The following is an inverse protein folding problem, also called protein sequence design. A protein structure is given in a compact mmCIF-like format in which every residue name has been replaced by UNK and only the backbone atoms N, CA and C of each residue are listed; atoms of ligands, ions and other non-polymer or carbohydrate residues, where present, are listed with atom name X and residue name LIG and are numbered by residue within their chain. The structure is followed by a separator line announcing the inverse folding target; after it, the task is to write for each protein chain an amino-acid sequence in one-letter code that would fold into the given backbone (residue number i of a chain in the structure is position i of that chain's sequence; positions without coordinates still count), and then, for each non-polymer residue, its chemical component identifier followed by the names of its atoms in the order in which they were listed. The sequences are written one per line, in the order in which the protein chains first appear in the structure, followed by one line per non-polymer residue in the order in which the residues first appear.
data_IF_933121808816
#
_entry.id   IF_933121808816
#
_cell.length_a   1.000
_cell.length_b   1.000
_cell.length_c   1.000
_cell.angle_alpha   90.00
_cell.angle_beta   90.00
_cell.angle_gamma   90.00
#
_symmetry.space_group_name_H-M   'P 1'
#
loop_
_entity.id
_entity.type
_entity.pdbx_description
1 polymer ?
#
# COMPACT_ATOMS: atom_id res chain seq x y z
N UNK A 1 3.70 -30.10 12.24
CA UNK A 1 1.88 -28.89 11.83
C UNK A 1 1.85 -29.74 10.15
N UNK A 2 1.04 -30.31 9.74
CA UNK A 2 0.29 -30.76 8.43
C UNK A 2 -0.56 -29.01 7.51
N UNK A 3 -0.02 -28.55 6.89
CA UNK A 3 -0.83 -27.83 6.17
C UNK A 3 -1.94 -28.60 5.19
N UNK A 4 -3.50 -28.49 5.68
CA UNK A 4 -4.51 -28.78 4.44
C UNK A 4 -4.28 -27.81 3.18
N UNK A 5 -4.31 -28.16 2.45
CA UNK A 5 -5.05 -27.40 1.13
C UNK A 5 -6.53 -28.01 0.62
N UNK A 6 -6.86 -26.85 0.86
CA UNK A 6 -8.61 -27.14 0.77
C UNK A 6 -9.02 -27.46 -1.02
N UNK A 7 -8.25 -27.12 -1.90
CA UNK A 7 -8.38 -27.04 -3.24
C UNK A 7 -7.73 -28.43 -3.52
N UNK A 8 -7.41 -29.15 -3.37
CA UNK A 8 -6.50 -30.93 -3.20
C UNK A 8 -7.48 -31.88 -2.31
N UNK A 9 -9.14 -31.11 -1.52
CA UNK A 9 -10.14 -32.00 -1.42
C UNK A 9 -11.07 -31.95 -1.98
N UNK A 10 -11.25 -30.94 -3.18
CA UNK A 10 -12.06 -30.61 -3.69
C UNK A 10 -11.28 -31.48 -5.30
N UNK A 11 -10.69 -31.00 -5.96
CA UNK A 11 -9.80 -31.19 -6.84
C UNK A 11 -10.36 -33.03 -7.01
N UNK A 12 -10.96 -33.25 -8.14
CA UNK A 12 -11.15 -34.95 -8.39
C UNK A 12 -12.57 -35.37 -8.30
N UNK A 13 -13.44 -34.50 -7.36
CA UNK A 13 -14.73 -34.66 -6.82
C UNK A 13 -15.71 -34.26 -7.23
N UNK A 14 -16.04 -35.10 -8.23
CA UNK A 14 -17.32 -34.71 -9.50
C UNK A 14 -18.41 -34.86 -8.44
N UNK A 15 -18.83 -35.13 -7.49
CA UNK A 15 -19.89 -35.41 -6.23
C UNK A 15 -20.31 -35.22 -5.08
N UNK A 16 -20.58 -34.00 -4.31
CA UNK A 16 -20.81 -34.00 -2.99
C UNK A 16 -20.10 -34.67 -2.10
N UNK A 17 -20.99 -35.87 -2.19
CA UNK A 17 -20.52 -36.90 -1.13
C UNK A 17 -19.21 -37.77 -1.43
N UNK A 18 -18.16 -37.48 -2.22
CA UNK A 18 -16.83 -37.96 -2.38
C UNK A 18 -15.88 -37.05 -2.24
N UNK A 19 -16.52 -35.27 -1.84
CA UNK A 19 -15.65 -34.78 -0.95
C UNK A 19 -15.66 -34.93 0.78
N UNK A 20 -16.97 -35.52 1.22
CA UNK A 20 -17.41 -35.40 2.49
C UNK A 20 -16.32 -37.10 2.75
N UNK A 21 -16.39 -38.21 2.06
CA UNK A 21 -15.74 -39.06 2.33
C UNK A 21 -14.17 -38.79 2.03
N UNK A 22 -13.52 -37.72 1.73
CA UNK A 22 -12.12 -37.62 1.85
C UNK A 22 -12.33 -36.87 3.25
N UNK A 23 -12.53 -35.86 3.75
CA UNK A 23 -12.93 -35.36 4.55
C UNK A 23 -13.24 -36.00 5.92
N UNK A 24 -13.86 -37.40 5.91
CA UNK A 24 -14.09 -38.05 6.96
C UNK A 24 -13.08 -39.68 7.01
N UNK A 25 -12.13 -39.69 6.09
CA UNK A 25 -10.87 -40.34 5.86
C UNK A 25 -9.94 -39.69 6.73
N UNK A 26 -10.07 -38.28 6.46
CA UNK A 26 -8.62 -37.16 7.20
C UNK A 26 -9.14 -37.32 8.47
N UNK A 27 -10.19 -37.19 8.98
CA UNK A 27 -11.01 -37.33 10.11
C UNK A 27 -10.02 -38.02 11.16
N UNK A 28 -10.08 -39.88 10.72
CA UNK A 28 -10.02 -40.56 10.91
C UNK A 28 -8.38 -40.77 11.06
N UNK A 29 -8.04 -40.30 10.25
CA UNK A 29 -6.41 -40.33 9.94
C UNK A 29 -5.84 -39.40 11.00
N UNK A 30 -6.05 -38.31 11.25
CA UNK A 30 -6.28 -37.34 12.08
C UNK A 30 -6.46 -37.72 13.85
N UNK A 31 -7.21 -39.06 13.88
CA UNK A 31 -7.88 -39.32 15.18
C UNK A 31 -6.55 -40.36 15.80
N UNK A 32 -6.35 -41.29 14.64
CA UNK A 32 -5.21 -41.72 15.42
C UNK A 32 -3.63 -41.10 16.05
N UNK A 33 -3.53 -40.06 14.64
CA UNK A 33 -2.39 -39.63 14.62
C UNK A 33 -2.32 -38.40 15.91
N UNK A 34 -2.06 -38.30 17.41
CA UNK A 34 -2.23 -37.08 18.27
C UNK A 34 -0.73 -35.98 18.54
N UNK A 35 0.17 -36.55 18.05
CA UNK A 35 0.97 -35.39 17.85
C UNK A 35 0.94 -34.96 16.57
N UNK A 36 -0.45 -35.09 15.69
CA UNK A 36 -0.37 -34.03 14.26
C UNK A 36 -1.26 -32.83 14.66
N UNK A 37 -0.61 -31.64 14.75
CA UNK A 37 -1.26 -30.63 14.36
C UNK A 37 -1.89 -30.15 12.78
N UNK A 38 -3.27 -29.72 12.29
CA UNK A 38 -3.51 -29.51 11.26
C UNK A 38 -3.69 -28.08 10.88
N UNK A 39 -2.93 -27.41 10.05
CA UNK A 39 -3.08 -26.07 9.77
C UNK A 39 -3.75 -26.03 8.54
N UNK A 40 -4.95 -24.99 8.90
CA UNK A 40 -5.77 -24.58 7.48
C UNK A 40 -5.82 -22.74 7.63
N UNK A 41 -4.93 -22.92 5.94
CA UNK A 41 -5.01 -21.50 5.67
C UNK A 41 -6.69 -21.36 5.22
N UNK A 42 -6.81 -20.05 5.72
CA UNK A 42 -8.23 -19.20 5.17
C UNK A 42 -9.28 -20.31 5.76
N UNK A 43 -9.39 -20.72 7.11
CA UNK A 43 -10.42 -21.63 7.45
C UNK A 43 -12.03 -21.19 7.77
N UNK A 44 -12.50 -20.00 7.01
CA UNK A 44 -13.72 -19.39 6.66
C UNK A 44 -13.88 -20.42 5.24
N UNK A 45 -12.95 -20.68 4.70
CA UNK A 45 -13.37 -21.86 3.09
C UNK A 45 -14.45 -22.59 3.57
N UNK A 46 -14.23 -23.96 4.57
CA UNK A 46 -14.39 -24.90 4.98
C UNK A 46 -16.05 -24.72 5.81
N UNK A 47 -15.41 -22.91 6.14
CA UNK A 47 -17.23 -23.19 6.69
C UNK A 47 -18.31 -22.06 6.51
N UNK A 48 -17.89 -22.22 5.05
CA UNK A 48 -18.72 -21.33 4.22
C UNK A 48 -19.87 -21.90 3.84
N UNK A 49 -21.26 -21.33 4.20
CA UNK A 49 -22.27 -21.32 4.35
C UNK A 49 -23.52 -22.10 3.55
N UNK A 50 -24.06 -22.97 3.97
CA UNK A 50 -24.99 -23.40 3.53
C UNK A 50 -26.40 -22.48 3.01
N UNK A 51 -26.39 -21.43 2.27
CA UNK A 51 -27.44 -20.18 1.48
C UNK A 51 -26.80 -19.99 0.07
N UNK A 52 -25.93 -20.93 -0.44
CA UNK A 52 -26.44 -20.66 -1.88
C UNK A 52 -26.76 -22.17 -2.08
N UNK A 53 -27.61 -22.39 -3.18
CA UNK A 53 -27.67 -24.28 -3.93
C UNK A 53 -26.45 -24.36 -4.21
N UNK A 54 -25.35 -25.15 -3.76
CA UNK A 54 -24.34 -25.58 -4.31
C UNK A 54 -22.95 -25.52 -3.26
N UNK A 55 -22.79 -25.02 -2.04
CA UNK A 55 -21.79 -24.81 -1.15
C UNK A 55 -21.15 -25.68 -0.70
N UNK A 56 -20.33 -26.36 -0.57
CA UNK A 56 -19.71 -27.55 -0.05
C UNK A 56 -19.44 -27.07 1.75
N UNK A 57 -20.37 -28.08 2.19
CA UNK A 57 -19.97 -27.58 3.60
C UNK A 57 -19.47 -28.38 4.57
N UNK A 58 -18.63 -28.35 4.87
CA UNK A 58 -17.24 -29.16 5.05
C UNK A 58 -17.23 -29.35 6.82
N UNK A 59 -17.79 -27.76 7.01
CA UNK A 59 -18.17 -27.56 8.42
C UNK A 59 -18.65 -28.49 9.37
N UNK A 60 -19.55 -29.53 8.87
CA UNK A 60 -20.63 -30.34 9.68
C UNK A 60 -20.01 -31.56 9.81
N UNK A 61 -18.99 -32.06 8.90
CA UNK A 61 -17.94 -33.25 9.27
C UNK A 61 -16.83 -32.89 10.39
N UNK A 62 -16.56 -31.28 10.50
CA UNK A 62 -15.64 -31.09 11.10
C UNK A 62 -16.19 -30.63 12.84
N UNK A 63 -16.87 -30.38 13.19
CA UNK A 63 -18.20 -29.97 14.61
C UNK A 63 -17.88 -31.55 15.47
N UNK A 64 -18.01 -32.58 14.86
CA UNK A 64 -18.37 -33.53 16.18
C UNK A 64 -17.41 -34.15 16.96
N UNK A 65 -16.02 -34.17 15.74
CA UNK A 65 -14.68 -34.33 16.24
C UNK A 65 -14.09 -33.13 17.10
N UNK A 66 -13.90 -32.03 16.38
CA UNK A 66 -13.48 -30.54 17.23
C UNK A 66 -14.04 -30.58 18.92
N UNK A 67 -15.67 -30.70 18.60
CA UNK A 67 -16.20 -31.07 19.63
C UNK A 67 -15.41 -31.77 21.11
N UNK A 68 -14.98 -33.05 20.48
CA UNK A 68 -14.23 -33.91 20.91
C UNK A 68 -13.17 -34.12 21.54
N UNK A 69 -12.73 -32.78 20.88
CA UNK A 69 -10.82 -32.91 20.85
C UNK A 69 -9.77 -33.66 20.70
N UNK A 70 -10.96 -34.42 19.54
CA UNK A 70 -10.39 -35.42 18.50
C UNK A 70 -9.05 -35.24 18.29
N UNK A 71 -8.56 -33.91 17.65
CA UNK A 71 -7.37 -33.62 16.97
C UNK A 71 -7.17 -32.26 17.34
N UNK A 72 -5.97 -31.69 17.11
CA UNK A 72 -5.64 -30.41 17.20
C UNK A 72 -5.58 -29.45 16.08
N UNK A 73 -6.46 -27.93 16.03
CA UNK A 73 -6.26 -27.28 14.62
C UNK A 73 -6.13 -26.05 14.97
N UNK A 74 -4.98 -25.44 13.94
CA UNK A 74 -4.82 -24.25 14.10
C UNK A 74 -5.49 -23.44 12.42
N UNK A 75 -6.50 -22.29 12.94
CA UNK A 75 -6.87 -21.75 11.20
C UNK A 75 -6.33 -20.20 11.22
N UNK A 76 -5.89 -19.80 10.41
CA UNK A 76 -5.91 -18.59 9.70
C UNK A 76 -7.21 -18.04 9.18
N UNK A 77 -7.56 -16.61 9.22
CA UNK A 77 -8.63 -16.10 8.65
C UNK A 77 -8.36 -14.72 8.88
N UNK A 78 -8.89 -13.65 7.65
CA UNK A 78 -8.95 -12.13 7.70
C UNK A 78 -10.44 -12.21 8.99
N UNK A 79 -10.29 -10.33 9.95
CA UNK A 79 -11.62 -10.15 10.85
C UNK A 79 -12.38 -10.15 10.17
N UNK A 80 -12.73 -9.75 8.76
CA UNK A 80 -14.06 -9.65 7.65
C UNK A 80 -14.71 -11.55 7.30
N UNK A 81 -13.84 -11.78 7.03
CA UNK A 81 -13.84 -13.41 7.01
C UNK A 81 -14.27 -14.14 8.43
N UNK A 82 -13.90 -13.63 9.66
CA UNK A 82 -14.14 -14.39 10.75
C UNK A 82 -15.69 -14.19 11.09
N UNK A 83 -16.21 -13.25 11.22
CA UNK A 83 -17.74 -12.99 11.35
C UNK A 83 -18.68 -14.22 10.49
N UNK A 84 -18.34 -15.30 9.18
CA UNK A 84 -19.10 -16.39 8.98
C UNK A 84 -19.10 -17.69 10.25
N UNK A 85 -17.57 -17.40 11.07
CA UNK A 85 -17.55 -18.35 11.42
C UNK A 85 -18.12 -18.28 13.18
N UNK A 86 -18.44 -16.62 13.62
CA UNK A 86 -18.97 -16.38 14.61
C UNK A 86 -20.42 -16.41 14.24
N UNK A 87 -21.22 -16.63 13.09
CA UNK A 87 -22.47 -16.73 12.81
C UNK A 87 -22.78 -18.12 13.24
N UNK A 88 -22.08 -19.74 13.09
CA UNK A 88 -22.15 -20.60 13.57
C UNK A 88 -21.61 -20.69 15.42
N UNK A 89 -22.72 -20.78 15.76
CA UNK A 89 -22.44 -20.83 17.70
C UNK A 89 -21.89 -22.75 17.78
N UNK A 90 -22.01 -23.39 16.84
CA UNK A 90 -21.22 -24.74 17.14
C UNK A 90 -19.76 -24.69 17.23
N UNK A 91 -19.45 -23.73 16.18
CA UNK A 91 -17.90 -23.71 15.45
C UNK A 91 -17.33 -23.10 16.30
N UNK A 92 -17.90 -21.25 16.86
CA UNK A 92 -17.58 -20.26 17.59
C UNK A 92 -16.87 -21.05 19.22
N UNK A 93 -17.59 -21.65 19.58
CA UNK A 93 -17.48 -22.35 20.69
C UNK A 93 -16.43 -23.41 21.32
N UNK A 94 -15.37 -23.54 19.81
CA UNK A 94 -15.28 -24.77 19.51
C UNK A 94 -13.57 -24.12 19.49
N UNK A 95 -13.45 -22.86 18.93
CA UNK A 95 -12.44 -22.14 17.99
C UNK A 95 -12.16 -21.18 19.17
N UNK A 96 -10.61 -20.77 19.92
CA UNK A 96 -10.64 -19.93 20.75
C UNK A 96 -10.01 -19.08 19.69
N UNK A 97 -10.30 -17.60 19.94
CA UNK A 97 -9.74 -16.54 18.63
C UNK A 97 -8.23 -16.40 19.38
N UNK A 98 -7.03 -16.12 18.50
CA UNK A 98 -6.58 -15.47 18.66
C UNK A 98 -6.25 -13.65 17.62
N UNK A 99 -6.06 -12.97 18.12
CA UNK A 99 -6.27 -11.65 16.97
C UNK A 99 -4.38 -11.36 17.44
N UNK A 100 -4.37 -11.59 16.05
CA UNK A 100 -3.16 -10.63 15.49
C UNK A 100 -3.25 -9.27 14.85
N UNK A 101 -2.59 -8.54 15.67
CA UNK A 101 -3.12 -7.27 14.80
C UNK A 101 -1.53 -7.07 13.94
N UNK A 102 -1.61 -5.56 12.76
CA UNK A 102 -0.98 -5.19 12.53
C UNK A 102 0.43 -4.70 13.28
N UNK A 103 1.81 -5.45 12.58
CA UNK A 103 2.90 -5.04 12.88
C UNK A 103 3.22 -3.53 13.35
N UNK A 104 3.23 -2.79 14.33
CA UNK A 104 3.93 -1.41 14.67
C UNK A 104 5.76 -1.20 13.35
N UNK A 105 5.78 0.06 13.01
CA UNK A 105 6.91 0.57 11.93
C UNK A 105 7.92 0.17 12.48
N UNK A 106 8.10 -0.29 13.97
CA UNK A 106 9.53 -0.61 14.55
C UNK A 106 9.56 -2.04 14.11
N UNK A 107 8.35 -2.62 14.47
CA UNK A 107 8.64 -4.57 14.35
C UNK A 107 8.63 -4.72 12.86
N UNK A 108 8.33 -3.93 12.08
CA UNK A 108 7.96 -4.23 10.44
C UNK A 108 9.36 -4.12 10.12
N UNK A 109 10.42 -3.02 10.37
CA UNK A 109 11.54 -2.62 9.70
C UNK A 109 12.34 -3.99 10.63
N UNK A 110 12.19 -4.93 11.74
CA UNK A 110 12.86 -5.87 12.70
C UNK A 110 12.38 -7.31 11.44
N UNK A 111 11.11 -6.92 10.87
CA UNK A 111 10.86 -8.42 9.82
C UNK A 111 11.52 -8.17 8.80
N UNK A 112 11.66 -6.85 7.92
CA UNK A 112 12.55 -6.69 7.00
C UNK A 112 14.05 -7.10 6.77
N UNK A 113 14.31 -6.76 8.44
CA UNK A 113 15.80 -7.16 8.72
C UNK A 113 15.77 -8.65 8.37
N UNK A 114 14.67 -9.71 8.96
CA UNK A 114 15.28 -10.66 8.66
C UNK A 114 15.20 -11.21 7.96
N UNK A 115 14.21 -11.09 6.71
CA UNK A 115 14.01 -11.54 4.89
C UNK A 115 15.33 -10.60 4.61
N UNK A 116 15.70 -9.88 5.00
CA UNK A 116 16.69 -9.45 3.80
C UNK A 116 17.50 -9.85 2.83
N UNK A 117 18.42 -11.07 3.71
CA UNK A 117 19.28 -11.56 3.05
C UNK A 117 18.63 -12.59 1.75
N UNK A 118 17.48 -13.09 2.38
CA UNK A 118 16.92 -13.93 1.51
C UNK A 118 16.24 -13.21 0.31
N UNK A 119 15.59 -12.02 0.29
CA UNK A 119 15.29 -11.11 -1.20
C UNK A 119 16.64 -10.37 -1.60
N UNK A 120 17.57 -10.11 -0.88
CA UNK A 120 18.92 -9.86 -1.77
C UNK A 120 19.69 -11.07 -2.34
N UNK A 121 19.88 -12.16 -1.78
CA UNK A 121 20.03 -13.41 -2.47
C UNK A 121 19.13 -13.94 -4.14
N UNK A 122 17.69 -13.81 -3.88
CA UNK A 122 16.63 -13.91 -4.90
C UNK A 122 16.87 -13.00 -5.95
N UNK A 123 17.24 -11.69 -5.92
CA UNK A 123 16.99 -10.55 -7.02
C UNK A 123 18.48 -10.23 -7.31
N UNK A 124 19.62 -10.49 -6.70
CA UNK A 124 20.66 -10.29 -6.53
C UNK A 124 21.11 -8.72 -6.43
N UNK A 125 20.65 -8.11 -5.73
CA UNK A 125 20.63 -6.97 -5.28
C UNK A 125 21.31 -6.72 -3.59
N UNK A 126 21.75 -5.81 -3.49
CA UNK A 126 21.40 -4.87 -1.78
C UNK A 126 21.34 -4.03 -1.58
N UNK A 127 19.88 -3.61 -0.35
CA UNK A 127 19.65 -3.04 0.57
C UNK A 127 20.07 -2.05 1.08
N UNK A 128 19.98 -0.69 1.27
CA UNK A 128 20.63 -0.22 2.37
C UNK A 128 19.73 -0.46 3.39
N UNK A 129 19.96 0.20 4.68
CA UNK A 129 19.28 0.37 5.74
C UNK A 129 18.22 1.41 5.47
N UNK A 130 18.29 2.30 5.03
CA UNK A 130 17.54 3.71 4.56
C UNK A 130 16.62 3.33 3.84
N UNK A 131 16.69 2.63 2.87
CA UNK A 131 15.61 1.75 1.80
C UNK A 131 15.03 0.58 2.58
N UNK A 132 15.18 0.09 3.74
CA UNK A 132 14.42 -0.78 4.41
C UNK A 132 13.20 0.03 5.17
N UNK A 133 14.06 1.50 5.99
CA UNK A 133 13.31 2.20 6.55
C UNK A 133 12.24 3.19 5.74
N UNK A 134 12.62 3.15 4.55
CA UNK A 134 11.95 4.05 3.24
C UNK A 134 10.65 3.01 3.19
N UNK A 135 11.00 1.72 2.89
CA UNK A 135 9.67 0.88 2.36
C UNK A 135 8.86 0.74 3.64
N UNK A 136 9.20 0.76 5.08
CA UNK A 136 7.94 0.96 6.01
C UNK A 136 7.84 2.02 5.82
N UNK A 137 8.30 3.47 5.88
CA UNK A 137 7.44 4.29 6.15
C UNK A 137 6.70 5.01 5.39
N UNK A 138 7.79 4.54 4.59
CA UNK A 138 6.21 5.36 2.72
C UNK A 138 5.33 4.24 2.78
N UNK A 139 5.29 3.07 2.20
CA UNK A 139 4.44 2.27 2.49
C UNK A 139 3.16 2.59 3.39
N UNK A 140 3.79 2.77 4.93
CA UNK A 140 3.06 3.14 5.85
C UNK A 140 1.76 4.63 5.69
N UNK A 141 2.62 5.15 5.25
CA UNK A 141 2.03 6.50 4.97
C UNK A 141 1.21 7.03 4.05
N UNK A 142 1.52 6.30 2.29
CA UNK A 142 1.10 6.49 1.30
C UNK A 142 -0.22 5.02 0.71
N UNK A 143 0.17 4.03 1.30
CA UNK A 143 -0.23 2.88 0.77
C UNK A 143 -1.47 2.86 2.06
N UNK A 144 -2.50 3.28 2.05
CA UNK A 144 -3.25 2.78 3.53
C UNK A 144 -4.49 1.54 2.94
N UNK A 145 -4.62 1.38 1.85
CA UNK A 145 -5.60 -0.23 1.68
C UNK A 145 -4.99 -1.53 1.87
N UNK A 146 -3.78 -1.03 2.33
CA UNK A 146 -3.27 -2.65 2.53
C UNK A 146 -2.20 -2.52 4.22
N UNK A 147 -2.21 -3.60 4.67
CA UNK A 147 -1.60 -3.73 6.36
C UNK A 147 0.26 -4.21 5.82
N UNK A 148 0.84 -3.30 6.89
CA UNK A 148 2.22 -3.82 7.11
C UNK A 148 1.78 -5.28 7.65
N UNK A 149 3.18 -6.14 7.62
CA UNK A 149 4.15 -5.61 6.72
C UNK A 149 4.26 -6.15 5.39
N UNK A 150 3.08 -6.26 4.68
CA UNK A 150 2.80 -7.05 3.18
C UNK A 150 3.26 -5.71 2.34
N UNK A 151 2.65 -4.79 2.42
CA UNK A 151 3.22 -3.21 1.32
C UNK A 151 4.29 -2.90 1.39
N UNK A 152 5.24 -3.65 2.42
CA UNK A 152 6.31 -3.01 2.66
C UNK A 152 7.49 -4.21 1.86
N UNK A 153 6.97 -5.06 2.34
CA UNK A 153 7.67 -6.27 1.14
C UNK A 153 7.60 -6.48 -0.09
N UNK A 154 6.09 -6.26 -0.47
CA UNK A 154 6.10 -5.28 -1.60
C UNK A 154 7.08 -4.66 -2.58
N UNK A 155 7.33 -3.44 -1.83
CA UNK A 155 8.49 -2.84 -2.20
C UNK A 155 9.81 -3.36 -2.15
N UNK A 156 9.89 -4.07 -0.93
CA UNK A 156 11.52 -4.53 -1.38
C UNK A 156 11.60 -5.54 -2.42
N UNK A 157 10.45 -6.40 -2.65
CA UNK A 157 10.29 -7.15 -3.57
C UNK A 157 10.38 -6.39 -5.34
N UNK A 158 9.92 -5.60 -5.52
CA UNK A 158 9.31 -4.54 -6.59
C UNK A 158 10.82 -4.23 -7.14
N UNK A 159 10.96 -3.33 -6.16
CA UNK A 159 12.94 -2.56 -6.12
C UNK A 159 13.90 -3.38 -6.26
N UNK A 160 13.81 -4.66 -5.88
CA UNK A 160 14.81 -5.76 -5.86
C UNK A 160 14.96 -5.79 -7.38
N UNK A 161 13.36 -6.66 -7.77
CA UNK A 161 13.49 -6.66 -9.41
C UNK A 161 13.78 -5.79 -10.03
N UNK A 162 13.53 -4.34 -9.97
CA UNK A 162 13.84 -3.42 -10.90
C UNK A 162 15.09 -2.83 -11.01
N UNK A 163 15.85 -3.05 -9.99
CA UNK A 163 16.92 -2.59 -9.60
C UNK A 163 18.03 -3.86 -10.27
N UNK A 164 17.77 -4.98 -10.27
CA UNK A 164 18.04 -6.36 -10.98
C UNK A 164 17.88 -5.88 -12.56
N UNK A 165 16.91 -5.83 -13.32
CA UNK A 165 16.60 -5.16 -14.68
C UNK A 165 17.73 -3.79 -15.15
N UNK A 166 18.29 -3.12 -14.27
CA UNK A 166 19.19 -1.85 -14.03
C UNK A 166 21.00 -2.58 -14.50
N UNK A 167 21.06 -3.93 -14.27
CA UNK A 167 22.16 -5.02 -15.17
C UNK A 167 22.43 -5.02 -16.53
N UNK A 168 22.79 -4.20 -16.84
CA UNK A 168 23.18 -3.92 -18.30
C UNK A 168 24.15 -5.17 -18.68
N UNK A 169 23.27 -6.22 -19.15
CA UNK A 169 24.07 -6.99 -19.75
C UNK A 169 25.44 -6.87 -20.26
N UNK A 170 26.25 -8.01 -19.36
CA UNK A 170 27.19 -8.88 -19.69
C UNK A 170 27.00 -9.92 -19.00
N UNK A 171 26.11 -10.99 -18.84
CA UNK A 171 25.98 -12.52 -18.66
C UNK A 171 27.17 -13.00 -19.01
N UNK A 172 28.11 -13.35 -18.35
CA UNK A 172 29.24 -13.43 -18.74
C UNK A 172 29.60 -14.81 -19.50
N UNK A 173 28.25 -15.46 -19.64
CA UNK A 173 28.02 -16.06 -20.72
C UNK A 173 27.97 -15.73 -22.25
N UNK A 174 27.51 -15.08 -22.59
CA UNK A 174 27.49 -14.05 -23.93
C UNK A 174 28.50 -13.50 -24.24
N UNK A 175 29.46 -12.99 -23.36
CA UNK A 175 31.12 -12.36 -23.35
C UNK A 175 31.58 -13.31 -24.47
N UNK A 176 31.60 -14.67 -23.08
CA UNK A 176 32.11 -15.77 -23.75
C UNK A 176 31.88 -16.38 -25.00
N UNK A 177 30.70 -16.66 -25.36
CA UNK A 177 30.26 -16.54 -26.90
C UNK A 177 30.76 -15.37 -27.96
N UNK A 178 30.78 -14.35 -27.75
CA UNK A 178 31.52 -13.29 -28.46
C UNK A 178 32.60 -13.46 -28.74
N UNK A 179 33.30 -13.37 -27.64
CA UNK A 179 34.82 -14.08 -27.59
C UNK A 179 35.35 -15.07 -28.15
N UNK A 180 34.38 -16.45 -27.96
CA UNK A 180 34.67 -17.58 -29.20
C UNK A 180 34.65 -17.05 -31.08
N UNK A 181 33.44 -16.36 -30.99
CA UNK A 181 33.14 -16.08 -32.45
C UNK A 181 34.51 -15.18 -32.88
N UNK A 182 34.48 -14.33 -32.02
CA UNK A 182 35.61 -13.19 -32.61
C UNK A 182 37.12 -14.30 -33.04
N UNK A 183 37.53 -15.35 -31.50
CA UNK A 183 38.46 -15.72 -32.45
C UNK A 183 38.49 -16.54 -33.36
N UNK A 184 37.00 -17.81 -33.44
CA UNK A 184 37.26 -18.33 -34.37
C UNK A 184 37.18 -16.88 -35.71
N UNK A 185 36.74 -16.07 -36.34
CA UNK A 185 36.92 -15.48 -37.16
C UNK A 185 38.43 -14.57 -37.34
N UNK A 186 39.00 -14.43 -36.38
CA UNK A 186 40.40 -14.19 -36.81
C UNK A 186 41.37 -15.40 -36.76
N UNK A 187 41.02 -16.67 -36.24
CA UNK A 187 41.48 -17.40 -36.97
C UNK A 187 41.31 -17.98 -38.47
N UNK A 188 40.36 -17.47 -39.16
CA UNK A 188 39.58 -17.69 -40.43
C UNK A 188 40.39 -16.55 -41.11
N UNK A 189 40.59 -15.48 -40.85
CA UNK A 189 41.18 -14.15 -41.36
C UNK A 189 42.81 -14.54 -41.38
N UNK A 190 43.39 -14.92 -40.75
CA UNK A 190 44.86 -15.74 -40.55
C UNK A 190 45.19 -16.55 -41.52
N UNK A 191 43.91 -17.63 -41.84
CA UNK A 191 44.18 -18.87 -42.78
C UNK A 191 44.17 -17.94 -44.20
N UNK A 192 43.14 -17.07 -44.50
CA UNK A 192 43.17 -15.94 -45.50
C UNK A 192 44.02 -15.22 -46.09
N UNK A 193 45.29 -15.37 -45.10
CA UNK A 193 46.23 -14.23 -45.50
C UNK A 193 45.24 -12.78 -45.05
N UNK A 194 44.47 -12.66 -44.65
CA UNK A 194 44.01 -11.05 -44.32
C UNK A 194 44.45 -10.37 -42.92
N UNK A 195 45.79 -9.90 -42.59
CA UNK A 195 46.49 -9.54 -41.74
C UNK A 195 45.36 -8.56 -40.90
N UNK A 196 44.57 -7.63 -41.99
CA UNK A 196 44.15 -6.48 -41.50
C UNK A 196 42.82 -6.69 -40.79
N UNK A 197 42.23 -7.63 -41.29
CA UNK A 197 41.00 -8.46 -40.82
C UNK A 197 41.65 -9.06 -39.71
N UNK A 198 42.03 -10.15 -39.14
CA UNK A 198 42.71 -10.22 -38.28
C UNK A 198 43.05 -9.35 -37.04
N UNK A 199 44.07 -8.51 -37.61
CA UNK A 199 44.05 -7.46 -36.41
C UNK A 199 42.80 -6.96 -35.64
N UNK A 200 41.79 -6.33 -36.59
CA UNK A 200 40.82 -6.30 -36.37
C UNK A 200 40.10 -7.04 -35.20
N UNK A 201 39.99 -8.32 -35.12
CA UNK A 201 39.14 -9.64 -34.53
C UNK A 201 40.26 -9.17 -33.29
N UNK A 202 41.47 -9.45 -33.49
CA UNK A 202 42.38 -9.77 -32.56
C UNK A 202 41.68 -8.44 -31.68
N UNK A 203 42.06 -6.98 -31.66
CA UNK A 203 41.31 -6.09 -30.56
C UNK A 203 39.89 -6.15 -30.55
N UNK A 204 39.15 -6.46 -30.79
CA UNK A 204 37.75 -7.41 -30.24
C UNK A 204 37.86 -8.08 -29.44
N UNK A 205 38.97 -9.24 -29.43
CA UNK A 205 38.70 -10.12 -28.34
C UNK A 205 39.52 -9.69 -26.91
N UNK A 206 40.52 -8.66 -27.10
CA UNK A 206 40.65 -8.12 -26.11
C UNK A 206 40.04 -6.76 -25.33
N UNK A 207 38.99 -6.46 -26.28
CA UNK A 207 38.33 -5.50 -25.87
C UNK A 207 36.99 -6.67 -25.00
N UNK A 208 36.68 -7.57 -25.73
CA UNK A 208 35.65 -8.43 -24.39
C UNK A 208 36.23 -9.13 -23.48
N UNK A 209 37.58 -9.02 -23.62
CA UNK A 209 38.55 -9.87 -22.45
C UNK A 209 38.39 -8.91 -21.12
N UNK A 210 39.00 -7.62 -21.57
CA UNK A 210 38.88 -6.49 -20.71
C UNK A 210 37.14 -6.09 -19.81
N UNK A 211 36.12 -6.46 -20.78
CA UNK A 211 35.04 -6.55 -20.56
C UNK A 211 34.43 -7.41 -19.12
N UNK A 212 35.30 -8.67 -19.86
CA UNK A 212 35.25 -10.46 -19.03
C UNK A 212 35.32 -9.72 -17.43
N UNK A 213 36.64 -9.20 -17.80
CA UNK A 213 37.65 -8.75 -16.11
C UNK A 213 37.07 -8.04 -15.28
N UNK A 214 37.03 -6.82 -16.16
CA UNK A 214 36.12 -5.83 -15.17
C UNK A 214 34.22 -6.13 -14.65
N UNK A 215 33.78 -7.28 -14.77
CA UNK A 215 32.45 -7.76 -14.72
C UNK A 215 32.77 -8.71 -13.02
N UNK A 216 33.36 -8.44 -11.76
CA UNK A 216 34.09 -9.49 -11.38
C UNK A 216 33.21 -8.20 -9.53
N UNK A 217 32.47 -8.81 -8.88
CA UNK A 217 32.30 -8.43 -7.69
C UNK A 217 31.52 -7.13 -7.54
N UNK A 218 32.26 -5.74 -8.07
CA UNK A 218 32.06 -4.78 -7.37
C UNK A 218 30.73 -4.11 -7.92
N UNK A 219 29.14 -4.74 -8.77
CA UNK A 219 28.52 -4.46 -9.56
C UNK A 219 27.04 -4.64 -9.19
N UNK A 220 27.18 -5.63 -7.78
CA UNK A 220 25.76 -5.58 -7.22
C UNK A 220 25.46 -4.64 -6.69
N UNK A 221 23.74 -4.54 -7.85
CA UNK A 221 23.43 -3.20 -7.77
C UNK A 221 22.53 -2.90 -6.26
N UNK A 222 22.75 -1.80 -5.42
CA UNK A 222 22.46 -1.04 -4.10
C UNK A 222 21.00 -0.18 -4.23
N UNK A 223 20.33 -0.93 -3.79
CA UNK A 223 18.56 -0.38 -3.95
C UNK A 223 18.52 0.44 -2.59
N UNK A 224 18.50 1.86 -2.96
CA UNK A 224 18.64 2.83 -2.32
C UNK A 224 17.36 3.54 -1.59
N UNK A 225 16.95 4.61 -0.67
CA UNK A 225 15.77 4.95 -0.44
C UNK A 225 14.86 5.64 -1.55
N UNK A 226 16.38 6.07 -2.82
CA UNK A 226 15.36 6.94 -4.17
C UNK A 226 14.98 6.14 -4.69
N UNK A 227 14.81 4.71 -4.78
CA UNK A 227 14.60 3.27 -5.41
C UNK A 227 13.29 3.24 -4.97
N UNK A 228 12.62 3.06 -3.73
CA UNK A 228 11.91 2.89 -3.08
C UNK A 228 10.60 4.10 -3.28
N UNK A 229 11.33 5.83 -3.03
CA UNK A 229 10.57 6.97 -3.65
C UNK A 229 9.85 6.59 -4.98
N UNK A 230 10.70 6.42 -5.49
CA UNK A 230 9.94 6.36 -7.23
C UNK A 230 8.93 5.13 -7.19
N UNK A 231 8.83 4.13 -6.92
CA UNK A 231 7.98 2.81 -6.67
C UNK A 231 6.59 3.45 -6.36
N UNK A 232 7.00 3.74 -4.75
CA UNK A 232 5.62 4.92 -4.12
C UNK A 232 5.34 5.70 -5.10
N UNK A 233 5.58 6.94 -6.16
CA UNK A 233 5.38 7.51 -6.82
C UNK A 233 4.28 7.16 -7.88
N UNK A 234 5.12 6.10 -8.41
CA UNK A 234 4.63 5.11 -9.47
C UNK A 234 3.20 4.54 -9.36
N UNK A 235 3.09 4.04 -8.20
CA UNK A 235 2.10 3.36 -7.06
C UNK A 235 1.21 4.44 -7.08
N UNK A 236 1.06 5.07 -6.64
CA UNK A 236 0.29 6.27 -5.67
C UNK A 236 0.14 7.53 -6.84
N UNK A 237 0.62 7.58 -7.74
CA UNK A 237 0.83 9.20 -8.45
C UNK A 237 1.21 10.42 -7.33
N UNK A 238 1.54 9.96 -6.59
CA UNK A 238 2.63 11.24 -5.23
C UNK A 238 4.29 11.60 -5.59
N UNK A 239 4.18 12.67 -5.88
CA UNK A 239 5.71 13.27 -5.91
C UNK A 239 6.48 13.25 -5.05
N UNK A 240 6.46 11.82 -4.22
CA UNK A 240 7.32 12.14 -2.53
C UNK A 240 8.55 12.54 -2.48
N UNK A 241 9.90 12.17 -3.86
CA UNK A 241 10.59 12.76 -3.57
C UNK A 241 10.83 14.20 -3.59
N UNK A 242 10.15 14.92 -5.07
CA UNK A 242 10.20 16.03 -4.71
C UNK A 242 9.85 16.83 -3.84
N UNK A 243 8.41 16.48 -3.66
CA UNK A 243 7.96 17.20 -1.99
C UNK A 243 9.22 17.15 -0.62
N UNK A 244 9.60 15.78 -0.93
CA UNK A 244 10.48 15.85 0.20
C UNK A 244 11.66 16.52 -0.21
N UNK A 245 12.25 17.12 -1.15
CA UNK A 245 13.03 17.74 -1.44
C UNK A 245 13.07 19.14 -1.21
N UNK A 246 12.07 19.66 -1.65
CA UNK A 246 11.53 21.10 -1.63
C UNK A 246 10.89 21.60 -0.32
N UNK A 247 10.27 20.89 0.69
CA UNK A 247 9.27 20.80 0.78
C UNK A 247 9.83 21.88 2.40
N UNK A 248 11.28 22.17 2.95
CA UNK A 248 11.61 22.98 3.49
C UNK A 248 12.01 24.08 3.06
N UNK A 249 12.22 24.33 1.75
CA UNK A 249 12.09 25.51 1.05
C UNK A 249 10.72 26.56 0.59
N UNK A 250 9.79 25.31 0.39
CA UNK A 250 8.45 25.65 0.21
C UNK A 250 7.59 25.86 1.50
N UNK A 251 8.34 25.43 2.59
CA UNK A 251 7.61 26.28 4.02
C UNK A 251 8.13 27.42 4.43
N UNK A 252 9.45 27.63 3.77
CA UNK A 252 10.02 28.92 4.54
C UNK A 252 9.66 30.12 3.80
N UNK A 253 9.31 29.64 2.25
CA UNK A 253 8.78 30.97 1.33
C UNK A 253 7.04 30.79 1.28
N UNK A 254 6.06 30.30 1.72
CA UNK A 254 5.08 30.01 1.85
C UNK A 254 4.20 31.37 1.93
N UNK A 255 4.67 32.16 2.80
CA UNK A 255 3.92 33.39 3.01
C UNK A 255 4.21 34.28 1.74
N UNK A 256 5.17 34.40 1.40
CA UNK A 256 5.96 35.15 0.66
C UNK A 256 5.56 34.76 -0.65
N UNK A 257 5.23 33.46 -0.94
CA UNK A 257 4.83 32.80 -2.70
C UNK A 257 3.13 33.52 -2.67
N UNK A 258 2.63 33.08 -1.33
CA UNK A 258 0.98 33.51 -1.06
C UNK A 258 0.85 34.50 -1.51
N UNK A 259 1.08 35.71 -0.92
CA UNK A 259 1.64 37.19 -0.83
C UNK A 259 1.30 37.77 -2.43
N UNK A 260 2.27 36.89 -3.41
CA UNK A 260 2.30 37.69 -4.71
C UNK A 260 0.65 37.37 -5.58
N UNK A 261 0.02 36.10 -4.74
CA UNK A 261 -1.20 36.20 -5.90
C UNK A 261 -2.74 36.59 -5.03
N UNK A 262 -2.30 36.50 -3.77
CA UNK A 262 -3.69 36.48 -2.54
C UNK A 262 -3.17 38.12 -2.17
N UNK A 263 -3.99 39.44 -2.70
CA UNK A 263 -3.34 40.92 -2.83
C UNK A 263 -4.55 41.62 -1.71
N UNK A 264 -3.91 41.86 -0.74
CA UNK A 264 -4.81 42.22 0.06
C UNK A 264 -4.86 41.83 1.70
N UNK A 265 -4.40 40.46 2.03
CA UNK A 265 -4.74 39.75 3.08
C UNK A 265 -4.00 39.45 3.98
N UNK A 266 -2.87 40.19 4.11
CA UNK A 266 -1.66 39.79 4.31
C UNK A 266 -1.43 38.96 5.68
N UNK A 267 -2.32 39.42 6.70
CA UNK A 267 -2.51 39.34 8.45
C UNK A 267 -3.16 37.58 7.97
N UNK A 268 -3.61 37.38 7.12
CA UNK A 268 -4.59 35.95 6.57
C UNK A 268 -3.28 34.95 6.44
N UNK A 269 -3.19 35.33 5.30
CA UNK A 269 -1.35 34.28 4.53
C UNK A 269 -0.69 34.54 5.82
N UNK A 270 0.02 35.49 6.26
CA UNK A 270 0.78 35.14 7.75
C UNK A 270 0.57 33.76 8.58
N UNK A 271 -0.81 34.07 8.87
CA UNK A 271 -1.34 33.25 10.31
C UNK A 271 -1.83 32.08 9.48
N UNK A 272 -1.99 31.50 8.26
CA UNK A 272 -2.19 30.38 7.70
C UNK A 272 -0.50 30.10 7.40
N UNK A 273 0.20 30.75 7.27
CA UNK A 273 1.64 29.92 6.34
C UNK A 273 2.47 29.48 7.65
N UNK A 274 1.83 30.16 8.66
CA UNK A 274 2.90 29.62 10.61
C UNK A 274 2.31 28.89 10.57
N UNK A 275 1.15 28.46 10.59
CA UNK A 275 0.34 27.23 10.98
C UNK A 275 0.27 26.02 10.20
N UNK A 276 0.67 25.88 9.15
CA UNK A 276 0.88 25.32 8.09
C UNK A 276 2.72 24.61 8.71
N UNK A 277 3.76 25.54 8.63
CA UNK A 277 4.71 25.65 9.01
C UNK A 277 5.14 24.75 10.56
N UNK A 278 4.33 25.70 11.53
CA UNK A 278 4.34 24.87 12.73
C UNK A 278 4.24 23.58 13.05
N UNK A 279 2.96 22.61 11.93
CA UNK A 279 2.36 21.38 12.18
C UNK A 279 3.49 20.61 10.97
N UNK A 280 4.13 21.22 10.43
CA UNK A 280 4.89 20.29 9.25
C UNK A 280 6.40 19.98 9.97
N UNK A 281 6.56 20.89 11.03
CA UNK A 281 8.21 20.64 11.78
C UNK A 281 8.01 19.88 13.05
N UNK A 282 6.79 19.28 13.26
CA UNK A 282 6.85 18.27 13.68
C UNK A 282 6.52 18.34 15.42
N UNK A 283 6.51 19.59 15.20
CA UNK A 283 5.75 20.32 16.88
C UNK A 283 4.33 19.73 17.18
N UNK A 284 3.62 19.23 16.31
CA UNK A 284 2.13 18.17 16.35
C UNK A 284 2.91 16.97 16.39
N UNK A 285 3.05 15.78 17.82
CA UNK A 285 2.69 15.10 17.56
C UNK A 285 1.25 14.55 17.35
N UNK A 286 0.17 15.26 17.71
CA UNK A 286 -1.26 14.97 16.88
C UNK A 286 -1.28 14.43 15.76
N UNK A 287 -2.05 13.40 15.70
CA UNK A 287 -2.33 12.59 14.47
C UNK A 287 -3.97 13.25 13.60
N UNK A 288 -3.43 15.19 13.31
CA UNK A 288 -4.51 15.62 12.84
C UNK A 288 -3.73 16.10 11.23
N UNK A 289 -5.10 16.46 10.94
CA UNK A 289 -4.83 17.50 9.52
C UNK A 289 -3.83 18.72 9.47
N UNK A 290 -2.77 18.51 8.86
CA UNK A 290 -1.74 19.46 8.38
C UNK A 290 -1.94 21.11 8.64
N UNK A 291 -3.51 21.13 8.47
CA UNK A 291 -3.78 22.76 8.84
C UNK A 291 -5.46 22.78 8.63
N UNK A 292 -5.80 23.30 9.79
CA UNK A 292 -7.38 23.11 9.59
C UNK A 292 -7.93 24.73 9.50
N UNK A 293 -8.84 25.04 8.49
CA UNK A 293 -9.23 27.03 8.58
C UNK A 293 -10.38 27.23 8.63
N UNK A 294 -11.19 28.61 8.89
CA UNK A 294 -12.43 29.02 8.64
C UNK A 294 -11.90 30.10 8.06
N UNK A 295 -12.50 30.39 6.46
CA UNK A 295 -11.62 31.74 6.33
C UNK A 295 -13.36 32.24 5.90
N UNK A 296 -13.92 33.39 6.38
CA UNK A 296 -14.90 34.43 6.59
C UNK A 296 -14.94 35.63 6.08
N UNK A 297 -15.84 35.99 5.00
CA UNK A 297 -16.12 36.61 4.16
C UNK A 297 -16.64 36.54 3.11
N UNK A 298 -17.27 38.00 2.83
CA UNK A 298 -18.16 38.32 1.31
C UNK A 298 -17.48 37.01 0.16
N UNK A 299 -18.77 37.15 -0.56
CA UNK A 299 -18.31 36.22 -1.82
C UNK A 299 -17.42 37.11 -2.68
N UNK A 300 -16.05 36.59 -3.50
CA UNK A 300 -15.12 37.21 -4.36
C UNK A 300 -14.18 37.79 -3.82
N UNK A 301 -13.81 37.69 -2.59
CA UNK A 301 -12.71 38.26 -1.66
C UNK A 301 -11.51 37.85 -1.90
N UNK A 302 -11.72 35.96 -2.61
CA UNK A 302 -10.71 35.14 -2.44
C UNK A 302 -10.15 34.17 -1.72
N UNK A 303 -11.12 34.08 -0.95
CA UNK A 303 -11.06 32.67 -0.24
C UNK A 303 -11.03 31.30 -0.69
N UNK A 304 -11.69 31.47 -1.70
CA UNK A 304 -11.79 30.20 -2.78
C UNK A 304 -9.93 30.08 -3.67
N UNK A 305 -9.41 31.47 -4.24
CA UNK A 305 -8.18 31.90 -4.50
C UNK A 305 -7.30 31.30 -3.83
N UNK A 306 -7.59 31.63 -2.10
CA UNK A 306 -6.30 31.05 -1.36
C UNK A 306 -5.81 30.01 -1.32
N UNK A 307 -7.35 29.38 -1.29
CA UNK A 307 -7.17 27.70 -1.09
C UNK A 307 -6.19 27.25 -2.65
N UNK A 308 -6.38 27.25 -3.80
CA UNK A 308 -6.11 27.10 -5.07
C UNK A 308 -4.48 27.38 -4.66
N UNK A 309 -4.29 28.42 -4.41
CA UNK A 309 -2.84 28.58 -4.42
C UNK A 309 -1.76 28.18 -3.53
N UNK A 310 -2.59 27.73 -2.24
CA UNK A 310 -2.19 27.06 -1.11
C UNK A 310 -2.23 25.57 -1.90
N UNK A 311 -3.36 25.20 -2.45
CA UNK A 311 -3.00 23.44 -3.09
C UNK A 311 -1.33 23.15 -4.38
N UNK A 312 -1.56 24.30 -5.35
CA UNK A 312 -0.47 24.69 -5.99
C UNK A 312 1.04 24.58 -5.18
N UNK A 313 1.24 25.44 -4.11
CA UNK A 313 2.74 26.14 -3.50
C UNK A 313 2.67 24.29 -2.79
N UNK A 314 2.13 23.80 -1.86
CA UNK A 314 1.82 22.69 -1.36
C UNK A 314 2.31 21.32 -2.02
N UNK A 315 1.34 20.93 -3.09
CA UNK A 315 1.11 19.98 -3.40
C UNK A 315 1.15 19.99 -5.33
N UNK A 316 1.86 21.58 -5.51
CA UNK A 316 2.20 21.37 -6.71
C UNK A 316 1.21 21.33 -8.17
N UNK A 317 0.21 20.86 -7.57
CA UNK A 317 -0.95 21.46 -8.75
C UNK A 317 -2.34 21.54 -7.67
N UNK A 318 -3.11 22.17 -8.27
CA UNK A 318 -4.86 22.68 -7.91
C UNK A 318 -5.58 21.34 -8.19
N UNK A 319 -5.06 20.74 -8.66
CA UNK A 319 -5.81 19.57 -8.79
C UNK A 319 -5.74 18.16 -7.57
N UNK A 320 -5.10 18.58 -6.83
CA UNK A 320 -5.00 18.32 -5.07
C UNK A 320 -5.92 18.88 -4.38
N UNK A 321 -6.59 19.80 -4.75
CA UNK A 321 -7.73 20.63 -4.00
C UNK A 321 -9.26 19.34 -4.52
N UNK A 322 -9.30 18.49 -3.57
CA UNK A 322 -11.08 18.26 -3.06
C UNK A 322 -12.11 19.12 -2.54
N UNK A 323 -13.17 19.70 -3.82
CA UNK A 323 -13.98 20.58 -3.35
C UNK A 323 -15.23 20.08 -3.13
N UNK A 324 -15.92 20.53 -2.08
CA UNK A 324 -17.43 20.36 -2.30
C UNK A 324 -18.04 21.10 -1.94
N UNK A 325 -18.79 21.67 -2.57
CA UNK A 325 -20.22 23.11 -2.17
C UNK A 325 -21.35 23.10 -1.17
N UNK A 326 -21.27 22.78 -0.59
CA UNK A 326 -22.01 22.65 0.78
C UNK A 326 -22.93 22.98 0.61
N UNK A 327 -23.63 23.25 -0.47
CA UNK A 327 -25.08 23.58 -1.27
C UNK A 327 -25.53 22.23 -1.54
N UNK A 328 -24.68 21.51 -1.60
CA UNK A 328 -25.04 20.06 -2.11
C UNK A 328 -25.69 19.16 -1.03
N UNK A 329 -25.06 19.70 0.23
CA UNK A 329 -25.28 19.20 1.84
C UNK A 329 -26.13 19.35 2.67
N UNK A 330 -27.18 20.29 2.02
CA UNK A 330 -28.38 20.54 3.05
C UNK A 330 -28.84 19.81 3.97
N UNK A 331 -29.51 18.94 3.02
CA UNK A 331 -30.31 17.96 3.83
C UNK A 331 -29.86 16.53 4.42
N UNK A 332 -30.23 16.39 5.92
CA UNK A 332 -29.42 15.20 6.40
C UNK A 332 -28.83 13.73 5.62
N UNK A 333 -29.93 13.63 4.66
CA UNK A 333 -29.40 12.52 3.89
C UNK A 333 -28.38 12.29 2.50
N UNK A 334 -27.58 13.96 2.41
CA UNK A 334 -26.88 13.98 1.61
C UNK A 334 -25.43 13.67 2.50
N UNK A 335 -25.73 13.74 3.34
CA UNK A 335 -24.82 14.03 4.04
C UNK A 335 -23.58 12.23 4.26
N UNK A 336 -24.86 11.03 3.98
CA UNK A 336 -24.41 9.61 3.37
C UNK A 336 -23.64 9.75 2.45
N UNK A 337 -23.63 10.95 1.13
CA UNK A 337 -22.68 11.09 -0.10
C UNK A 337 -21.18 10.77 0.66
N UNK A 338 -20.47 11.63 2.06
CA UNK A 338 -19.95 11.75 1.74
C UNK A 338 -19.18 10.60 2.35
N UNK A 339 -19.93 9.85 3.03
CA UNK A 339 -19.05 8.65 4.01
C UNK A 339 -19.62 7.19 3.73
N UNK A 340 -20.31 7.67 2.43
CA UNK A 340 -21.08 6.20 2.17
C UNK A 340 -22.71 6.10 2.75
N UNK A 341 -23.63 4.91 2.22
CA UNK A 341 -24.90 4.68 2.82
C UNK A 341 -24.71 3.89 3.97
N UNK A 342 -25.62 4.07 4.78
CA UNK A 342 -25.37 2.57 5.95
C UNK A 342 -26.21 1.29 5.59
N UNK A 343 -25.72 -0.16 5.93
CA UNK A 343 -25.86 -1.26 5.76
C UNK A 343 -27.51 -0.91 5.51
N UNK A 344 -27.84 -1.29 4.31
CA UNK A 344 -29.02 -1.89 4.34
C UNK A 344 -29.63 -0.40 3.39
N UNK A 345 -29.49 0.14 3.09
CA UNK A 345 -29.75 1.20 2.28
C UNK A 345 -29.19 1.22 0.85
N UNK A 346 -30.14 1.76 -0.25
CA UNK A 346 -29.60 2.00 -1.87
C UNK A 346 -28.37 2.88 -1.95
N UNK A 347 -27.32 2.07 -1.97
CA UNK A 347 -26.08 2.57 -2.02
C UNK A 347 -24.57 2.44 -1.07
N UNK A 348 -25.42 1.23 -0.47
CA UNK A 348 -24.14 0.87 0.40
C UNK A 348 -23.11 0.34 -0.27
N UNK A 349 -22.90 -0.12 -0.92
CA UNK A 349 -22.14 -0.63 -1.77
C UNK A 349 -20.75 0.62 -2.61
N UNK A 350 -21.36 2.05 -2.53
CA UNK A 350 -21.14 2.93 -3.14
C UNK A 350 -19.92 3.29 -2.10
N UNK A 351 -18.62 3.70 -2.65
CA UNK A 351 -17.69 4.66 -1.49
C UNK A 351 -18.38 5.78 -1.32
N UNK A 352 -17.95 6.54 -0.31
CA UNK A 352 -18.28 7.82 0.11
C UNK A 352 -17.21 8.75 -0.64
N UNK A 353 -17.55 9.53 -1.08
CA UNK A 353 -17.10 10.89 -2.06
C UNK A 353 -16.09 11.44 -0.57
N UNK A 354 -15.90 11.92 0.00
CA UNK A 354 -15.10 12.20 0.51
C UNK A 354 -13.81 11.70 1.02
N UNK A 355 -14.27 9.58 1.37
CA UNK A 355 -13.90 9.19 1.81
C UNK A 355 -12.51 8.45 1.26
N UNK A 356 -13.64 7.82 -0.19
CA UNK A 356 -12.28 7.90 -1.03
C UNK A 356 -11.47 8.77 -2.27
N UNK A 357 -12.21 9.96 -2.03
CA UNK A 357 -10.89 10.69 -2.56
C UNK A 357 -9.90 10.85 -1.27
N UNK A 358 -9.79 11.12 -0.46
CA UNK A 358 -8.44 11.28 0.50
C UNK A 358 -8.32 10.04 0.28
N UNK A 359 -8.45 8.65 0.60
CA UNK A 359 -7.70 7.66 -0.15
C UNK A 359 -7.23 7.94 -1.00
N UNK A 360 -7.69 7.86 -2.05
CA UNK A 360 -6.62 7.73 -3.47
C UNK A 360 -5.69 8.93 -3.47
N UNK A 361 -6.14 9.96 -2.72
CA UNK A 361 -5.46 11.55 -2.91
C UNK A 361 -5.18 12.12 -1.46
N UNK A 362 -4.36 10.87 -0.55
CA UNK A 362 -3.91 11.57 1.06
C UNK A 362 -3.26 12.98 0.89
N UNK A 363 -2.59 13.15 0.35
CA UNK A 363 -1.97 14.18 0.26
C UNK A 363 -3.09 15.67 -0.65
N UNK A 364 -4.15 15.98 -0.10
CA UNK A 364 -5.12 17.06 -0.61
C UNK A 364 -4.91 18.16 0.49
N UNK A 365 -5.86 19.16 -0.92
CA UNK A 365 -6.25 19.96 0.11
C UNK A 365 -7.95 19.86 -0.02
N UNK A 366 -8.54 19.58 1.18
CA UNK A 366 -10.14 19.69 1.31
C UNK A 366 -11.10 21.03 1.60
N UNK A 367 -11.53 21.53 0.32
CA UNK A 367 -12.05 22.33 0.78
C UNK A 367 -13.89 22.35 0.64
N UNK A 368 -14.44 22.84 1.85
CA UNK A 368 -15.40 23.05 2.33
C UNK A 368 -16.33 24.51 1.98
N UNK A 369 -16.77 24.62 0.65
CA UNK A 369 -17.27 25.87 0.07
C UNK A 369 -18.96 26.19 0.43
N UNK A 370 -19.01 27.77 1.25
CA UNK A 370 -20.04 27.72 2.28
C UNK A 370 -20.69 26.68 2.99
N UNK A 371 -19.88 27.10 4.06
CA UNK A 371 -20.32 25.59 4.65
C UNK A 371 -21.58 25.82 6.09
N UNK A 372 -21.96 27.21 5.87
CA UNK A 372 -23.57 27.51 6.73
C UNK A 372 -24.46 27.22 6.05
N UNK A 373 -24.14 26.65 4.61
CA UNK A 373 -25.49 25.85 3.91
C UNK A 373 -25.80 24.17 4.43
N UNK A 374 -24.47 24.02 4.79
CA UNK A 374 -24.04 22.36 4.98
C UNK A 374 -25.07 22.31 6.12
N UNK A 375 -25.97 20.80 6.30
CA UNK A 375 -26.83 20.14 7.55
C UNK A 375 -25.73 20.12 8.59
N UNK A 376 -26.29 20.12 9.83
CA UNK A 376 -25.13 20.41 11.12
C UNK A 376 -24.23 19.00 10.91
N UNK A 377 -25.17 17.81 10.96
CA UNK A 377 -24.64 16.47 10.78
C UNK A 377 -23.11 16.47 9.63
N UNK A 378 -23.17 17.30 8.81
CA UNK A 378 -21.42 17.62 8.06
C UNK A 378 -20.34 18.09 9.52
N UNK A 379 -20.93 18.84 9.91
CA UNK A 379 -19.68 19.86 10.81
C UNK A 379 -19.81 18.62 11.76
N UNK A 380 -20.21 17.61 12.54
CA UNK A 380 -20.55 16.90 13.59
C UNK A 380 -18.83 15.97 12.98
N UNK A 381 -19.39 15.60 11.75
CA UNK A 381 -18.31 14.38 10.91
C UNK A 381 -16.94 15.54 10.81
N UNK A 382 -16.95 16.33 10.56
CA UNK A 382 -15.79 16.96 10.51
C UNK A 382 -14.81 17.42 11.73
N UNK A 383 -15.75 17.28 12.41
CA UNK A 383 -15.02 17.09 14.27
C UNK A 383 -14.52 16.33 14.39
N UNK A 384 -14.65 14.86 14.00
CA UNK A 384 -13.96 13.72 14.69
C UNK A 384 -12.71 13.61 12.93
N UNK A 385 -12.84 14.46 11.86
CA UNK A 385 -11.69 14.47 11.55
C UNK A 385 -10.36 15.47 12.04
N UNK A 386 -11.28 16.65 12.45
CA UNK A 386 -10.02 18.00 12.77
C UNK A 386 -9.50 17.21 14.52
N UNK A 387 -10.28 16.62 15.16
CA UNK A 387 -9.81 15.78 16.57
C UNK A 387 -8.25 14.43 16.25
N UNK A 388 -9.12 13.74 15.38
CA UNK A 388 -8.12 12.38 15.44
C UNK A 388 -7.70 12.25 14.15
N UNK A 389 -7.68 13.28 13.13
CA UNK A 389 -6.99 13.20 11.52
C UNK A 389 -7.23 11.99 10.70
N UNK A 390 -8.77 11.10 11.00
CA UNK A 390 -9.13 10.07 10.64
C UNK A 390 -10.96 10.03 10.73
N UNK A 391 -11.34 9.17 9.23
CA UNK A 391 -12.84 8.79 9.53
C UNK A 391 -13.19 7.49 8.95
N UNK A 392 -13.97 6.87 9.50
CA UNK A 392 -14.56 5.91 9.41
C UNK A 392 -15.42 6.05 8.36
N UNK A 393 -15.47 5.05 7.57
CA UNK A 393 -16.77 5.23 6.38
C UNK A 393 -17.56 4.27 6.71
N UNK A 394 -18.98 4.16 5.82
CA UNK A 394 -20.44 3.35 6.41
C UNK A 394 -19.78 2.05 6.27
N UNK A 395 -18.34 0.96 5.58
CA UNK A 395 -18.44 0.08 5.09
C UNK A 395 -16.97 -0.41 6.47
N UNK A 396 -16.92 0.21 7.39
CA UNK A 396 -15.90 0.33 8.41
C UNK A 396 -14.38 0.61 8.18
N UNK A 397 -13.96 0.85 7.07
CA UNK A 397 -12.92 1.27 6.22
C UNK A 397 -12.15 2.80 6.75
N UNK A 398 -11.52 3.04 7.74
CA UNK A 398 -10.40 4.18 7.98
C UNK A 398 -9.50 4.90 7.38
N UNK A 399 -9.80 6.06 7.05
CA UNK A 399 -9.01 6.73 6.19
C UNK A 399 -8.78 7.78 6.48
N UNK A 400 -7.13 7.81 6.87
CA UNK A 400 -6.20 8.85 7.28
C UNK A 400 -6.38 10.39 6.40
N UNK A 401 -6.39 11.65 7.64
CA UNK A 401 -6.83 13.14 7.02
C UNK A 401 -5.08 13.90 7.65
N UNK A 402 -4.60 12.51 8.33
CA UNK A 402 -3.25 13.43 8.78
C UNK A 402 -2.34 14.64 7.91
N UNK A 403 -2.07 13.84 6.89
CA UNK A 403 -1.32 14.69 5.31
C UNK A 403 -2.52 15.58 4.68
N UNK A 404 -3.70 15.83 4.94
CA UNK A 404 -4.70 16.53 4.35
C UNK A 404 -4.36 17.95 5.15
N UNK A 405 -4.87 19.19 4.50
CA UNK A 405 -5.10 20.57 4.80
C UNK A 405 -6.75 20.66 4.56
N UNK A 406 -7.61 21.06 5.54
CA UNK A 406 -8.87 21.54 5.64
C UNK A 406 -9.16 23.05 5.38
N UNK A 407 -9.90 23.83 4.62
CA UNK A 407 -10.95 25.01 5.10
C UNK A 407 -11.65 24.50 4.35
N UNK A 408 -12.55 25.45 5.51
CA UNK A 408 -14.06 25.82 5.30
C UNK A 408 -13.66 27.05 5.04
N UNK A 409 -15.06 27.59 4.00
CA UNK A 409 -15.34 29.00 3.45
C UNK A 409 -16.69 29.43 4.48
N UNK A 410 -16.73 30.33 4.36
CA UNK A 410 -18.36 30.79 5.00
C UNK A 410 -18.53 32.77 4.62
N UNK A 411 -19.93 33.14 4.30
CA UNK A 411 -20.02 34.39 3.74
C UNK A 411 -20.00 35.39 4.88
#
# INVERSE_FOLDING_TARGET
AIRLDVVCLVQGTGIRGQFEQRMQQLMKELKQQKDVILFIDEIHEIVGAGNAEGGMDAGNVLKPSLARGEFQLVGATTLNEFRTIEKDAALARRLQPVQVDEPSVEETIKILNGIRNKYEAYHHVKYTDEALKAAVTLSNRYIQDRFLPDKAIDLLDESGSRKNLTIHATDPKIIEERIKNAENQKQAALKEENYEKAAYYRDQVSRFEKMKDNASDEDTPVVTEKDMERIIEEKTNIPVGELKAKEKEQLRDLGSSLEKHVIGQDEAVDKVARSIRRNRIGFNKSGRPIGSFLFVGPTGVGKTETAKQLARELFGTEDSMIRFDMSEYMEKFSVSKLIGSPPGYVGYEEAGQLTEQVRRHPYSLILLDEVEKAHPDVMHMFLQILDDGRLTDSQGRTVSFKDTIIIMTSN
#
